data_IF_442618848047
#
_entry.id   IF_442618848047
#
_cell.length_a   1.000
_cell.length_b   1.000
_cell.length_c   1.000
_cell.angle_alpha   90.00
_cell.angle_beta   90.00
_cell.angle_gamma   90.00
#
_symmetry.space_group_name_H-M   'P 1'
#
loop_
_entity.id
_entity.type
_entity.pdbx_description
1 polymer ?
#
# COMPACT_ATOMS: atom_id res chain seq x y z
N UNK A 1 35.83 -79.27 11.68
CA UNK A 1 34.12 -79.57 11.32
C UNK A 1 33.43 -78.22 12.62
N UNK A 2 33.69 -77.29 11.78
CA UNK A 2 33.77 -75.68 12.48
C UNK A 2 32.19 -75.20 12.35
N UNK A 3 31.20 -75.14 13.96
CA UNK A 3 30.21 -74.52 14.05
C UNK A 3 29.70 -73.63 14.31
N UNK A 4 29.66 -72.55 13.32
CA UNK A 4 29.33 -71.20 13.48
C UNK A 4 28.10 -70.97 14.61
N UNK A 5 28.13 -70.04 15.59
CA UNK A 5 26.78 -69.72 15.81
C UNK A 5 26.68 -68.19 15.82
N UNK A 6 25.59 -67.83 15.06
CA UNK A 6 25.22 -66.92 14.24
C UNK A 6 24.80 -65.88 15.80
N UNK A 7 25.26 -64.73 16.13
CA UNK A 7 25.04 -63.70 17.47
C UNK A 7 23.55 -62.84 16.78
N UNK A 8 22.67 -62.59 16.85
CA UNK A 8 21.74 -61.83 16.47
C UNK A 8 21.47 -60.69 17.34
N UNK A 9 22.18 -59.30 16.80
CA UNK A 9 22.02 -58.21 18.22
C UNK A 9 20.92 -57.30 17.24
N UNK A 10 19.70 -57.42 17.93
CA UNK A 10 18.81 -56.57 18.08
C UNK A 10 18.91 -55.22 18.11
N UNK A 11 19.21 -54.51 17.13
CA UNK A 11 18.84 -52.55 17.23
C UNK A 11 17.56 -52.12 17.72
N UNK A 12 17.50 -52.17 18.89
CA UNK A 12 16.12 -51.04 19.07
C UNK A 12 16.57 -49.62 18.88
N UNK A 13 15.80 -48.85 17.48
CA UNK A 13 16.15 -47.43 16.95
C UNK A 13 14.78 -46.83 18.08
N UNK A 14 14.99 -46.29 18.74
CA UNK A 14 14.48 -45.22 19.51
C UNK A 14 14.10 -44.04 18.21
N UNK A 15 13.15 -44.05 17.72
CA UNK A 15 12.44 -42.40 16.76
C UNK A 15 12.50 -41.46 17.86
N UNK A 16 13.75 -41.03 17.70
CA UNK A 16 13.47 -39.28 18.99
C UNK A 16 12.64 -38.34 17.86
N UNK A 17 11.53 -38.42 17.82
CA UNK A 17 10.39 -37.49 17.19
C UNK A 17 10.75 -35.89 17.51
N UNK A 18 11.38 -35.53 16.45
CA UNK A 18 11.87 -33.91 16.73
C UNK A 18 10.75 -33.41 16.47
N UNK A 19 9.89 -33.05 17.36
CA UNK A 19 9.03 -31.29 17.38
C UNK A 19 9.54 -30.22 16.93
N UNK A 20 9.61 -29.98 15.53
CA UNK A 20 10.12 -29.03 15.18
C UNK A 20 8.29 -27.99 15.42
N UNK A 21 8.73 -27.13 15.91
CA UNK A 21 7.92 -26.44 16.13
C UNK A 21 8.15 -24.62 15.64
N UNK A 22 7.08 -25.18 14.69
CA UNK A 22 7.49 -23.28 13.57
C UNK A 22 6.80 -22.44 14.01
N UNK A 23 7.04 -21.57 14.93
CA UNK A 23 7.29 -20.35 14.93
C UNK A 23 7.07 -19.17 14.05
N UNK A 24 5.76 -19.01 13.97
CA UNK A 24 5.36 -18.06 12.21
C UNK A 24 5.59 -16.80 13.71
N UNK A 25 6.48 -16.21 12.95
CA UNK A 25 6.75 -14.94 12.78
C UNK A 25 5.77 -14.03 12.20
N UNK A 26 4.97 -13.20 12.85
CA UNK A 26 4.22 -12.29 12.27
C UNK A 26 5.28 -11.24 11.77
N UNK A 27 5.47 -11.19 10.87
CA UNK A 27 6.17 -9.99 10.26
C UNK A 27 5.48 -8.77 10.06
N UNK A 28 5.64 -7.76 11.11
CA UNK A 28 5.18 -6.70 10.76
C UNK A 28 5.54 -5.75 9.65
N UNK A 29 4.50 -5.90 8.70
CA UNK A 29 5.35 -4.83 7.75
C UNK A 29 6.00 -3.49 7.95
N UNK A 30 7.29 -3.63 7.71
CA UNK A 30 8.19 -2.17 7.90
C UNK A 30 7.65 -1.19 7.46
N UNK A 31 7.68 -0.16 8.07
CA UNK A 31 6.93 1.24 7.70
C UNK A 31 7.89 1.90 6.52
N UNK A 32 6.58 1.76 5.32
CA UNK A 32 6.97 2.42 3.66
C UNK A 32 7.56 3.89 4.13
N UNK A 33 8.79 4.36 3.86
CA UNK A 33 9.01 5.58 3.80
C UNK A 33 8.02 6.85 2.75
N UNK A 34 7.09 6.38 1.94
CA UNK A 34 5.98 7.36 1.94
C UNK A 34 4.66 7.19 2.94
N UNK A 35 4.67 6.29 3.52
CA UNK A 35 3.70 6.13 4.19
C UNK A 35 3.42 7.41 5.07
N UNK A 36 1.89 7.83 4.92
CA UNK A 36 1.89 9.00 6.32
C UNK A 36 1.05 8.27 7.09
N UNK A 37 1.59 8.79 8.59
CA UNK A 37 1.30 8.09 9.50
C UNK A 37 -0.28 7.85 9.65
N UNK A 38 -0.87 6.59 10.33
CA UNK A 38 -2.25 6.64 10.66
C UNK A 38 -3.49 6.92 9.81
N UNK A 39 -3.40 6.87 8.49
CA UNK A 39 -3.77 7.68 7.60
C UNK A 39 -5.17 6.78 7.27
N UNK A 40 -6.35 7.36 6.85
CA UNK A 40 -7.27 6.81 6.55
C UNK A 40 -7.71 6.90 4.89
N UNK A 41 -7.98 6.49 4.04
CA UNK A 41 -8.02 6.46 2.74
C UNK A 41 -9.80 6.73 3.04
N UNK A 42 -10.90 6.05 3.13
CA UNK A 42 -12.38 6.65 2.93
C UNK A 42 -12.31 8.20 3.65
N UNK A 43 -11.67 8.24 5.10
CA UNK A 43 -11.89 9.89 5.76
C UNK A 43 -11.10 10.67 4.44
N UNK A 44 -10.14 10.69 3.54
CA UNK A 44 -9.38 10.86 2.66
C UNK A 44 -10.35 11.36 1.42
N UNK A 45 -11.04 10.10 1.09
CA UNK A 45 -12.35 10.64 -0.21
C UNK A 45 -12.72 11.24 0.08
N UNK A 46 -13.58 11.04 1.51
CA UNK A 46 -14.80 12.30 1.71
C UNK A 46 -13.77 14.06 1.98
N UNK A 47 -12.91 13.79 1.87
CA UNK A 47 -11.71 14.85 2.32
C UNK A 47 -11.87 15.57 0.77
N UNK A 48 -11.18 14.37 -0.05
CA UNK A 48 -10.61 15.13 -1.24
C UNK A 48 -11.88 15.58 -2.48
N UNK A 49 -13.41 15.17 -2.28
CA UNK A 49 -14.65 15.42 -2.80
C UNK A 49 -14.79 17.08 -1.85
N UNK A 50 -14.76 16.81 -0.70
CA UNK A 50 -14.97 18.28 0.05
C UNK A 50 -13.82 19.88 0.21
N UNK A 51 -12.58 19.35 -0.11
CA UNK A 51 -11.92 20.48 -1.09
C UNK A 51 -12.29 20.71 -2.38
N UNK A 52 -13.17 19.94 -3.14
CA UNK A 52 -13.58 20.29 -4.37
C UNK A 52 -12.03 19.51 -5.62
N UNK A 53 -11.05 18.81 -5.00
CA UNK A 53 -9.73 18.04 -5.72
C UNK A 53 -10.60 17.37 -7.20
N UNK A 54 -11.59 16.83 -6.66
CA UNK A 54 -12.66 15.85 -7.96
C UNK A 54 -12.48 16.80 -9.01
N UNK A 55 -12.77 18.21 -8.93
CA UNK A 55 -13.60 19.03 -10.12
C UNK A 55 -12.20 18.95 -11.13
N UNK A 56 -10.83 18.48 -10.78
CA UNK A 56 -9.89 18.34 -12.02
C UNK A 56 -9.30 17.29 -11.83
N UNK A 57 -9.00 16.32 -10.95
CA UNK A 57 -8.58 15.01 -10.78
C UNK A 57 -9.44 14.10 -11.34
N UNK A 58 -10.91 14.39 -10.75
CA UNK A 58 -11.84 13.35 -10.99
C UNK A 58 -12.10 12.51 -9.41
N UNK A 59 -13.67 12.07 -9.64
CA UNK A 59 -13.79 11.37 -7.98
C UNK A 59 -12.99 10.00 -8.02
N UNK A 60 -12.54 9.58 -8.22
CA UNK A 60 -11.65 8.82 -8.24
C UNK A 60 -9.84 9.02 -8.42
N UNK A 61 -9.80 10.33 -8.46
CA UNK A 61 -8.10 10.17 -8.84
C UNK A 61 -7.98 9.67 -10.61
N UNK A 62 -8.59 9.35 -11.11
CA UNK A 62 -8.33 9.14 -12.09
C UNK A 62 -7.47 10.04 -13.26
N UNK A 63 -7.92 11.25 -13.32
CA UNK A 63 -7.57 12.61 -13.77
C UNK A 63 -8.16 12.48 -15.72
N UNK A 64 -7.73 13.71 -16.14
CA UNK A 64 -8.40 13.31 -17.49
C UNK A 64 -7.33 14.37 -18.39
N UNK A 65 -7.29 14.17 -19.51
CA UNK A 65 -6.45 14.92 -20.76
C UNK A 65 -6.16 16.63 -20.55
N UNK A 66 -7.74 16.78 -20.01
CA UNK A 66 -8.51 18.23 -19.79
C UNK A 66 -8.16 19.08 -18.63
N UNK A 67 -7.96 18.28 -17.54
CA UNK A 67 -8.46 19.61 -16.24
C UNK A 67 -7.42 19.19 -15.45
N UNK A 68 -6.63 17.63 -15.25
CA UNK A 68 -5.40 17.48 -14.09
C UNK A 68 -4.86 16.25 -14.13
N UNK A 69 -3.91 15.90 -13.86
CA UNK A 69 -3.14 14.58 -14.40
C UNK A 69 -3.94 13.64 -13.06
N UNK A 70 -3.59 12.38 -13.17
CA UNK A 70 -4.05 11.26 -12.34
C UNK A 70 -3.15 11.38 -11.14
N UNK A 71 -3.27 10.94 -10.01
CA UNK A 71 -2.79 11.22 -8.76
C UNK A 71 -2.92 9.60 -7.91
N UNK A 72 -3.65 8.77 -8.28
CA UNK A 72 -3.73 7.17 -7.50
C UNK A 72 -3.18 6.34 -9.06
N UNK A 73 -2.70 5.37 -8.53
CA UNK A 73 -2.59 5.06 -7.26
C UNK A 73 -1.27 4.91 -6.74
N UNK A 74 -0.07 5.67 -7.50
CA UNK A 74 1.47 5.86 -7.25
C UNK A 74 1.32 7.41 -6.96
N UNK A 75 0.88 8.43 -5.96
CA UNK A 75 1.48 9.71 -5.91
C UNK A 75 2.76 9.88 -5.98
N UNK A 76 3.28 11.08 -6.36
CA UNK A 76 4.76 11.55 -5.75
C UNK A 76 4.87 11.13 -3.86
N UNK A 77 5.75 10.93 -3.57
CA UNK A 77 6.27 11.02 -2.39
C UNK A 77 5.58 12.09 -1.67
N UNK A 78 5.35 11.71 0.12
CA UNK A 78 4.40 12.67 1.06
C UNK A 78 4.46 13.90 0.89
N UNK A 79 6.16 13.71 1.15
CA UNK A 79 7.05 15.06 1.48
C UNK A 79 6.71 16.45 -0.03
N UNK A 80 6.87 15.46 -1.31
CA UNK A 80 6.54 16.49 -2.17
C UNK A 80 5.16 16.65 -2.83
N UNK A 81 4.42 15.88 -2.26
CA UNK A 81 2.67 15.85 -2.25
C UNK A 81 2.42 17.36 -1.57
N UNK A 82 2.38 17.22 -0.23
CA UNK A 82 2.59 18.11 0.38
C UNK A 82 2.97 19.28 0.36
N UNK A 83 3.95 19.88 0.14
CA UNK A 83 4.70 21.11 -0.61
C UNK A 83 3.95 21.37 -2.10
N UNK A 84 3.82 20.35 -3.12
CA UNK A 84 3.14 21.31 -4.20
C UNK A 84 1.46 21.35 -3.96
N UNK A 85 1.23 20.61 -2.94
CA UNK A 85 -0.58 21.42 -2.39
C UNK A 85 -0.49 22.63 -2.02
N UNK A 86 0.68 23.19 -1.36
CA UNK A 86 0.94 24.27 -0.68
C UNK A 86 1.32 25.49 -1.34
N UNK A 87 2.28 25.11 -2.71
CA UNK A 87 2.60 26.12 -3.29
C UNK A 87 2.67 25.15 -5.04
N UNK A 88 1.18 25.03 -5.49
CA UNK A 88 1.46 24.37 -7.26
C UNK A 88 1.68 25.35 -8.03
N UNK A 89 2.16 24.46 -9.16
CA UNK A 89 2.53 25.27 -10.40
C UNK A 89 0.93 25.32 -11.58
N UNK A 90 1.18 26.15 -12.31
CA UNK A 90 -0.26 26.01 -13.28
C UNK A 90 -1.54 26.34 -12.94
N UNK A 91 -2.50 25.58 -12.84
CA UNK A 91 -3.51 26.38 -13.53
C UNK A 91 -4.62 25.47 -11.04
N UNK A 92 -3.65 24.55 -10.83
CA UNK A 92 -4.06 24.21 -9.27
C UNK A 92 -3.69 25.42 -8.40
N UNK A 93 -5.09 25.72 -7.58
CA UNK A 93 -5.05 27.01 -6.65
C UNK A 93 -4.31 26.01 -5.52
N UNK A 94 -3.78 27.18 -4.99
CA UNK A 94 -2.61 26.59 -3.93
C UNK A 94 -3.72 26.52 -2.37
N UNK A 95 -3.79 25.57 -1.69
CA UNK A 95 -4.52 24.86 -0.55
C UNK A 95 -3.75 25.23 1.14
N UNK A 96 -3.91 26.04 1.64
CA UNK A 96 -3.16 26.57 2.87
C UNK A 96 -2.86 25.44 3.89
N UNK A 97 -2.74 25.51 4.94
CA UNK A 97 -2.89 24.65 5.86
C UNK A 97 -3.27 25.36 6.84
N UNK A 98 -4.54 26.44 6.99
CA UNK A 98 -6.14 26.69 6.99
C UNK A 98 -6.51 26.08 7.16
N UNK A 99 -7.19 26.34 5.46
CA UNK A 99 -8.06 25.21 4.53
C UNK A 99 -7.85 23.76 4.69
N UNK A 100 -6.81 23.43 4.35
CA UNK A 100 -6.42 21.74 4.78
C UNK A 100 -5.47 21.47 5.13
N UNK A 101 -5.71 20.96 6.66
CA UNK A 101 -4.73 20.41 7.69
C UNK A 101 -3.37 19.21 6.65
N UNK A 102 -2.52 19.56 7.79
CA UNK A 102 -1.67 18.52 7.25
C UNK A 102 -2.00 16.78 7.89
N UNK A 103 -2.98 16.78 8.49
CA UNK A 103 -3.78 15.58 8.96
C UNK A 103 -4.78 15.57 7.55
N UNK A 104 -5.58 16.03 7.50
CA UNK A 104 -6.20 16.01 5.78
C UNK A 104 -5.56 15.64 5.02
N UNK A 105 -4.46 16.28 4.42
CA UNK A 105 -3.66 15.74 3.08
C UNK A 105 -2.91 14.20 3.62
N UNK A 106 -2.81 13.85 4.95
CA UNK A 106 -2.21 12.52 5.35
C UNK A 106 -3.61 11.76 5.17
N UNK A 107 -4.70 11.84 5.11
CA UNK A 107 -5.49 11.26 4.90
C UNK A 107 -6.63 11.13 3.40
N UNK A 108 -6.09 12.15 2.54
CA UNK A 108 -5.78 12.11 1.36
C UNK A 108 -5.14 11.25 0.74
N UNK A 109 -3.84 11.78 0.48
CA UNK A 109 -2.69 11.08 0.39
C UNK A 109 -2.75 9.52 0.73
N UNK A 110 -3.73 9.32 1.68
CA UNK A 110 -3.94 7.11 1.89
C UNK A 110 -5.12 6.95 1.10
N UNK A 111 -6.30 8.11 0.37
CA UNK A 111 -6.88 7.80 -0.49
C UNK A 111 -6.16 7.98 -1.74
N UNK A 112 -5.05 8.30 -2.69
CA UNK A 112 -4.84 8.24 -3.65
C UNK A 112 -3.88 7.23 -3.49
N UNK A 113 -3.17 6.62 -2.62
CA UNK A 113 -2.53 5.31 -2.67
C UNK A 113 -3.42 3.87 -2.89
N UNK A 114 -4.97 4.14 -2.28
CA UNK A 114 -5.64 2.73 -2.06
C UNK A 114 -6.00 2.85 -3.50
N UNK A 115 -6.12 3.55 -4.70
CA UNK A 115 -7.20 3.44 -5.85
C UNK A 115 -6.45 2.59 -6.63
N UNK A 116 -7.34 2.01 -7.61
CA UNK A 116 -6.88 1.19 -8.26
C UNK A 116 -6.03 1.52 -9.86
N UNK A 117 -5.16 0.52 -10.28
CA UNK A 117 -4.41 1.20 -11.09
C UNK A 117 -5.15 1.38 -12.74
N UNK A 118 -5.06 1.93 -13.04
CA UNK A 118 -5.82 1.93 -14.91
C UNK A 118 -5.82 0.41 -15.55
N UNK A 119 -6.92 0.25 -15.75
CA UNK A 119 -7.25 -0.85 -16.90
C UNK A 119 -6.57 -1.04 -17.63
N UNK A 120 -5.79 -1.80 -18.39
CA UNK A 120 -4.75 -2.25 -19.00
C UNK A 120 -5.89 -2.52 -20.46
N UNK A 121 -6.69 -2.96 -20.53
CA UNK A 121 -8.04 -3.76 -21.30
C UNK A 121 -9.46 -2.93 -21.25
N UNK A 122 -9.21 -1.80 -21.75
CA UNK A 122 -10.39 -1.15 -22.19
C UNK A 122 -11.32 -1.96 -23.61
N UNK A 123 -12.42 -2.28 -23.69
CA UNK A 123 -12.91 -3.00 -24.65
C UNK A 123 -12.97 -1.99 -25.84
N UNK A 124 -12.56 -1.89 -26.93
CA UNK A 124 -13.22 -0.50 -28.08
C UNK A 124 -14.48 -0.57 -27.81
N UNK A 125 -15.22 0.77 -27.34
CA UNK A 125 -16.42 0.79 -27.85
C UNK A 125 -16.86 0.55 -29.56
N UNK A 126 -16.96 -0.57 -30.39
CA UNK A 126 -17.47 -0.84 -31.96
C UNK A 126 -18.96 0.36 -31.87
#
# INVERSE_FOLDING_TARGET
MTVMTSIVFGLRSTVFGLLIVATVSAQTPAPQPNAAPSANAEAGKKLFVSYGCYQCHGYEAQGSNATGPRLGPRPIAFAAFSRYVRQPTGQMPPYTAKVVSDADLTNIYAFLQSRPAPATNVPLLK
#
